data_IF_464553915148
#
_entry.id   IF_464553915148
#
_cell.length_a   1.000
_cell.length_b   1.000
_cell.length_c   1.000
_cell.angle_alpha   90.00
_cell.angle_beta   90.00
_cell.angle_gamma   90.00
#
_symmetry.space_group_name_H-M   'P 1'
#
loop_
_entity.id
_entity.type
_entity.pdbx_description
1 polymer ?
#
# COMPACT_ATOMS: atom_id res chain seq x y z
N UNK A 1 -17.78 -7.88 -1.06
CA UNK A 1 -17.33 -8.02 -2.46
C UNK A 1 -16.33 -10.10 -1.93
N UNK A 2 -16.60 -10.47 -2.54
CA UNK A 2 -15.48 -12.22 -2.35
C UNK A 2 -14.49 -12.20 -3.54
N UNK A 3 -13.21 -12.39 -3.58
CA UNK A 3 -12.82 -12.38 -4.68
C UNK A 3 -12.42 -11.40 -5.44
N UNK A 4 -12.31 -9.94 -4.97
CA UNK A 4 -11.92 -8.98 -5.59
C UNK A 4 -10.85 -8.49 -5.46
N UNK A 5 -9.90 -8.86 -5.80
CA UNK A 5 -7.98 -8.82 -5.77
C UNK A 5 -7.70 -7.61 -6.18
N UNK A 6 -7.14 -6.33 -5.66
CA UNK A 6 -6.55 -5.19 -5.89
C UNK A 6 -7.80 -3.88 -6.07
N UNK A 7 -8.87 -4.26 -5.51
CA UNK A 7 -9.62 -3.26 -5.05
C UNK A 7 -10.11 -2.20 -3.70
N UNK A 8 -8.62 -2.82 -2.81
CA UNK A 8 -8.47 -2.34 -1.43
C UNK A 8 -8.40 -0.93 -1.57
N UNK A 9 -7.32 -0.52 -2.68
CA UNK A 9 -6.62 0.69 -2.63
C UNK A 9 -7.64 1.79 -3.22
N UNK A 10 -8.41 1.54 -4.05
CA UNK A 10 -9.89 2.13 -4.41
C UNK A 10 -10.97 2.40 -3.39
N UNK A 11 -11.31 1.29 -2.74
CA UNK A 11 -12.12 1.64 -1.88
C UNK A 11 -11.59 2.75 -0.79
N UNK A 12 -10.27 2.28 0.04
CA UNK A 12 -9.77 3.09 0.51
C UNK A 12 -9.33 4.88 0.51
N UNK A 13 -8.90 4.41 -1.05
CA UNK A 13 -9.41 6.37 -1.62
C UNK A 13 -10.51 6.70 -1.35
N UNK A 14 -11.96 6.05 -2.03
CA UNK A 14 -12.61 6.51 -1.78
C UNK A 14 -13.31 6.97 -0.18
N UNK A 15 -13.45 6.18 0.55
CA UNK A 15 -13.11 6.35 2.03
C UNK A 15 -12.77 7.73 2.57
N UNK A 16 -10.74 7.70 1.98
CA UNK A 16 -10.54 9.18 2.46
C UNK A 16 -10.73 10.25 2.10
N UNK A 17 -11.31 10.41 0.87
CA UNK A 17 -12.13 11.39 0.73
C UNK A 17 -13.00 11.78 0.87
N UNK A 18 -14.22 11.40 1.41
CA UNK A 18 -15.34 11.26 1.80
C UNK A 18 -15.21 11.68 3.82
N UNK A 19 -14.27 10.95 4.11
CA UNK A 19 -13.81 11.60 5.49
C UNK A 19 -12.64 11.90 5.54
N UNK A 20 -12.07 13.30 5.21
CA UNK A 20 -10.66 13.90 5.24
C UNK A 20 -10.40 14.15 6.69
N UNK A 21 -11.09 13.85 7.95
CA UNK A 21 -10.86 14.50 8.84
C UNK A 21 -10.06 13.46 9.82
N UNK A 22 -10.48 12.09 8.98
CA UNK A 22 -10.10 10.62 9.81
C UNK A 22 -8.95 10.09 8.83
N UNK A 23 -7.93 9.58 9.51
CA UNK A 23 -6.86 8.85 9.07
C UNK A 23 -7.45 7.52 8.86
N UNK A 24 -7.36 7.53 7.81
CA UNK A 24 -7.57 5.90 6.61
C UNK A 24 -6.28 4.96 6.50
N UNK A 25 -6.63 3.70 7.12
CA UNK A 25 -5.59 2.67 6.38
C UNK A 25 -5.96 2.05 5.60
N UNK A 26 -5.45 1.34 4.70
CA UNK A 26 -5.35 0.55 3.72
C UNK A 26 -4.91 -0.52 4.07
N UNK A 27 -5.27 -1.88 4.05
CA UNK A 27 -3.64 -3.23 4.43
C UNK A 27 -4.22 -3.84 2.77
N UNK A 28 -3.00 -4.09 1.96
CA UNK A 28 -3.40 -5.06 1.06
C UNK A 28 -1.81 -5.37 0.61
N UNK A 29 -1.99 -6.67 -0.33
CA UNK A 29 -0.74 -7.80 -0.97
C UNK A 29 0.39 -7.25 -1.79
N UNK A 30 0.90 -7.29 -1.85
CA UNK A 30 2.02 -6.97 -3.05
C UNK A 30 0.74 -7.84 -4.50
N UNK A 31 0.51 -8.84 -4.48
CA UNK A 31 -0.02 -9.25 -5.61
C UNK A 31 -1.31 -8.80 -6.17
N UNK A 32 -2.11 -7.90 -4.61
CA UNK A 32 -3.14 -7.37 -5.23
C UNK A 32 -2.84 -5.88 -6.00
N UNK A 33 -1.79 -5.03 -5.43
CA UNK A 33 -1.40 -4.11 -6.27
C UNK A 33 -0.88 -4.31 -7.41
N UNK A 34 -0.20 -5.27 -7.59
CA UNK A 34 -0.06 -5.71 -8.80
C UNK A 34 -1.01 -5.89 -10.32
N UNK A 35 -2.31 -6.39 -9.74
CA UNK A 35 -3.50 -6.57 -10.32
C UNK A 35 -4.44 -5.18 -10.18
N UNK A 36 -4.23 -3.96 -9.60
CA UNK A 36 -4.59 -2.46 -9.94
C UNK A 36 -3.85 -1.82 -9.55
N UNK A 37 -2.86 -1.79 -10.71
CA UNK A 37 -1.74 -0.34 -10.79
C UNK A 37 -2.54 0.81 -10.90
N UNK A 38 -3.38 0.97 -11.54
CA UNK A 38 -4.15 2.41 -12.00
C UNK A 38 -4.49 3.24 -10.86
N UNK A 39 -4.74 2.32 -9.78
CA UNK A 39 -5.44 2.91 -8.32
C UNK A 39 -4.18 3.60 -7.52
N UNK A 40 -2.87 3.28 -8.19
CA UNK A 40 -2.05 4.23 -7.62
C UNK A 40 -1.56 5.39 -8.11
N UNK A 41 -1.96 5.50 -9.70
CA UNK A 41 -1.98 6.82 -9.85
C UNK A 41 -2.84 8.15 -10.17
N UNK A 42 -4.07 7.17 -9.59
CA UNK A 42 -5.33 8.24 -9.01
C UNK A 42 -4.87 8.69 -7.95
N UNK A 43 -4.61 7.69 -6.81
CA UNK A 43 -4.16 7.69 -5.32
C UNK A 43 -3.17 9.37 -5.62
N UNK A 44 -2.03 9.01 -6.10
CA UNK A 44 -1.02 9.82 -6.37
C UNK A 44 -1.37 10.95 -7.10
N UNK A 45 -2.54 11.55 -7.77
CA UNK A 45 -2.58 12.18 -8.46
C UNK A 45 -4.16 13.41 -7.50
N UNK A 46 -4.70 12.63 -6.74
CA UNK A 46 -5.56 12.84 -5.71
C UNK A 46 -4.91 13.38 -4.51
N UNK A 47 -3.97 12.51 -4.17
CA UNK A 47 -3.19 13.01 -3.00
C UNK A 47 -3.83 13.75 -1.78
N UNK A 48 -5.39 12.60 -1.25
CA UNK A 48 -5.49 12.40 0.21
C UNK A 48 -4.68 12.88 1.17
N UNK A 49 -4.38 13.88 2.10
CA UNK A 49 -3.60 14.20 2.60
C UNK A 49 -3.50 12.72 4.40
N UNK A 50 -5.01 12.05 4.17
CA UNK A 50 -5.09 11.17 5.42
C UNK A 50 -5.07 10.14 4.98
N UNK A 51 -4.63 9.49 3.76
CA UNK A 51 -4.85 8.11 3.48
C UNK A 51 -2.75 7.22 3.49
N UNK A 52 -3.42 6.83 4.20
CA UNK A 52 -1.93 5.03 4.41
C UNK A 52 -2.37 4.02 4.29
N UNK A 53 -1.38 3.46 3.21
CA UNK A 53 -1.37 2.58 2.54
C UNK A 53 -0.29 1.59 2.82
N UNK A 54 -0.59 0.58 3.61
CA UNK A 54 0.08 -0.70 3.58
C UNK A 54 0.19 -1.65 3.01
N UNK A 55 1.16 -2.43 2.26
CA UNK A 55 1.46 -3.54 1.14
C UNK A 55 2.32 -4.37 1.79
N UNK A 56 1.70 -4.94 2.35
CA UNK A 56 2.56 -6.56 3.03
C UNK A 56 2.93 -7.49 1.44
N UNK A 57 4.35 -7.83 1.34
CA UNK A 57 5.00 -8.13 0.59
C UNK A 57 6.05 -9.39 0.76
N UNK A 58 5.01 -10.47 0.11
CA UNK A 58 5.79 -11.64 0.61
C UNK A 58 6.27 -12.32 -0.73
N UNK A 59 6.14 -11.94 -1.59
CA UNK A 59 6.13 -11.96 -3.54
C UNK A 59 5.51 -13.22 -3.68
N UNK A 60 4.19 -13.62 -3.15
CA UNK A 60 3.56 -14.93 -3.50
C UNK A 60 2.00 -14.02 -3.11
N UNK A 61 1.07 -15.07 -4.32
CA UNK A 61 -0.06 -15.10 -4.08
C UNK A 61 -0.78 -16.23 -2.55
N UNK A 62 -0.62 -15.84 -1.88
CA UNK A 62 -0.46 -16.49 -0.57
C UNK A 62 -1.67 -17.81 -0.52
N UNK A 63 -3.07 -16.87 -1.27
CA UNK A 63 -4.16 -17.36 -1.04
C UNK A 63 -5.00 -18.29 -1.99
N UNK A 64 -4.05 -18.75 -3.00
CA UNK A 64 -4.18 -18.85 -4.20
C UNK A 64 -3.69 -20.11 -4.07
N UNK A 65 -2.62 -20.72 -3.60
CA UNK A 65 -1.39 -21.60 -3.50
C UNK A 65 0.22 -21.31 -3.51
N UNK A 66 0.26 -20.01 -3.34
CA UNK A 66 1.57 -19.19 -2.87
C UNK A 66 2.66 -19.40 -4.32
N UNK A 67 1.70 -18.87 -5.58
CA UNK A 67 2.21 -18.72 -6.72
C UNK A 67 3.19 -16.86 -6.91
N UNK A 68 4.80 -17.04 -7.29
CA UNK A 68 5.23 -16.13 -7.26
C UNK A 68 4.49 -14.95 -8.09
N UNK A 69 4.76 -13.84 -7.27
CA UNK A 69 4.27 -12.37 -7.85
C UNK A 69 5.14 -11.78 -8.36
N UNK A 70 5.11 -10.62 -9.56
CA UNK A 70 6.50 -10.00 -9.95
C UNK A 70 7.18 -8.60 -9.26
N UNK A 71 6.65 -9.10 -7.37
CA UNK A 71 7.40 -7.83 -6.87
C UNK A 71 8.50 -8.49 -6.51
N UNK A 72 8.50 -9.90 -6.71
CA UNK A 72 10.05 -10.11 -6.99
C UNK A 72 11.00 -9.41 -8.13
N UNK A 73 10.42 -9.14 -8.96
CA UNK A 73 11.38 -8.56 -10.00
C UNK A 73 11.27 -6.63 -10.14
N UNK A 74 10.15 -6.36 -9.54
CA UNK A 74 9.74 -5.17 -10.02
C UNK A 74 8.96 -4.22 -8.11
N UNK A 75 10.34 -4.03 -8.25
CA UNK A 75 9.74 -2.68 -6.64
C UNK A 75 8.71 -1.87 -6.93
N UNK A 76 7.59 -2.49 -6.15
CA UNK A 76 6.63 -1.63 -6.03
C UNK A 76 6.89 -0.46 -5.34
N UNK A 77 7.65 -0.19 -4.28
CA UNK A 77 8.29 1.04 -3.77
C UNK A 77 8.86 2.02 -4.75
N UNK A 78 9.16 1.85 -5.68
CA UNK A 78 9.59 2.63 -7.38
C UNK A 78 8.54 2.58 -7.99
N UNK A 79 7.27 2.21 -7.83
CA UNK A 79 6.63 2.19 -8.41
C UNK A 79 5.29 3.56 -7.83
N UNK A 80 5.12 2.95 -6.51
CA UNK A 80 4.33 4.17 -6.05
C UNK A 80 5.41 5.34 -5.75
N UNK A 81 6.47 5.66 -5.92
CA UNK A 81 7.42 7.18 -5.80
C UNK A 81 7.04 7.78 -6.66
N UNK A 82 7.17 6.80 -8.21
CA UNK A 82 6.87 7.11 -9.62
C UNK A 82 4.96 8.16 -9.37
N UNK A 83 4.11 6.88 -8.79
CA UNK A 83 3.01 7.46 -8.79
C UNK A 83 2.75 8.73 -7.64
N UNK A 84 3.79 9.36 -7.12
CA UNK A 84 3.63 10.73 -6.23
C UNK A 84 3.39 10.58 -4.78
N UNK A 85 3.18 9.16 -3.96
CA UNK A 85 3.45 8.76 -2.62
C UNK A 85 4.99 8.84 -1.98
N UNK A 86 4.13 9.30 -0.33
CA UNK A 86 5.49 9.66 0.34
C UNK A 86 5.87 8.00 0.75
N UNK A 87 6.88 7.19 0.76
CA UNK A 87 7.43 5.75 0.59
C UNK A 87 8.25 5.59 1.75
N UNK A 88 7.71 4.56 2.34
CA UNK A 88 8.80 4.18 3.42
C UNK A 88 8.62 2.57 2.78
N UNK A 89 9.98 1.97 3.30
CA UNK A 89 10.04 0.37 3.14
C UNK A 89 10.59 -0.33 4.52
N UNK A 90 9.65 -1.32 4.75
CA UNK A 90 10.51 -1.83 6.10
C UNK A 90 10.76 -3.40 6.37
N UNK A 91 11.30 -3.77 7.01
CA UNK A 91 11.66 -5.60 6.78
C UNK A 91 11.60 -6.11 8.38
N UNK A 92 11.41 -5.32 9.37
CA UNK A 92 11.06 -5.65 10.97
C UNK A 92 10.42 -5.29 11.68
N UNK A 93 9.68 -5.47 12.47
CA UNK A 93 9.04 -4.94 13.30
C UNK A 93 9.39 -3.36 14.35
N UNK A 94 10.28 -3.51 14.53
CA UNK A 94 11.57 -2.25 14.94
C UNK A 94 11.41 -0.94 14.32
N UNK A 95 11.58 -1.03 12.72
CA UNK A 95 11.34 -0.03 11.85
C UNK A 95 9.82 -0.20 11.37
N UNK A 96 9.05 -0.61 11.60
CA UNK A 96 7.81 -1.02 11.69
C UNK A 96 6.91 0.11 12.13
N UNK A 97 7.02 -0.36 13.81
CA UNK A 97 6.98 0.54 14.90
C UNK A 97 7.74 1.83 14.97
N UNK A 98 9.01 2.40 14.02
CA UNK A 98 9.54 3.59 14.50
C UNK A 98 9.01 4.09 13.08
N UNK A 99 8.41 3.85 11.70
CA UNK A 99 7.74 4.76 10.88
C UNK A 99 6.30 4.81 11.22
N UNK A 100 5.56 3.69 12.01
CA UNK A 100 3.95 4.13 12.71
C UNK A 100 4.69 5.55 13.30
N UNK A 101 4.95 5.67 14.09
CA UNK A 101 5.32 6.76 15.02
C UNK A 101 5.71 8.28 14.43
N UNK A 102 6.86 7.71 13.12
CA UNK A 102 6.86 9.26 12.30
C UNK A 102 6.03 9.38 11.49
N UNK A 103 4.84 8.61 10.51
CA UNK A 103 3.94 9.24 9.62
C UNK A 103 2.87 10.02 10.61
N UNK A 104 2.46 9.50 11.81
CA UNK A 104 1.50 10.41 12.79
C UNK A 104 1.84 11.66 12.68
N UNK A 105 2.60 12.26 11.86
CA UNK A 105 3.06 13.63 11.66
C UNK A 105 3.06 13.84 10.43
N UNK A 106 2.92 13.06 9.85
CA UNK A 106 3.30 13.47 8.23
C UNK A 106 1.43 13.10 7.03
N UNK A 107 2.03 14.02 6.29
CA UNK A 107 0.36 14.23 5.29
C UNK A 107 0.78 13.09 3.87
N UNK A 108 0.24 12.11 3.67
CA UNK A 108 -0.41 11.50 2.76
C UNK A 108 -0.30 12.11 1.44
N UNK A 109 -0.41 11.29 0.55
CA UNK A 109 -0.33 9.71 0.20
C UNK A 109 0.71 9.47 1.14
N UNK A 110 0.41 7.81 1.90
CA UNK A 110 1.81 7.70 1.92
C UNK A 110 1.84 6.13 2.39
N UNK A 111 2.89 5.33 1.01
CA UNK A 111 2.60 3.75 1.32
C UNK A 111 4.05 3.32 1.98
N UNK A 112 3.74 1.99 2.62
CA UNK A 112 4.64 1.49 3.75
C UNK A 112 4.79 0.41 3.01
N UNK A 113 5.98 -0.42 2.19
CA UNK A 113 6.01 -1.16 1.99
C UNK A 113 6.72 -2.65 2.80
N UNK A 114 5.94 -3.19 3.52
CA UNK A 114 6.23 -4.23 4.73
C UNK A 114 6.99 -5.20 4.02
N UNK A 115 8.20 -5.69 3.60
CA UNK A 115 8.28 -7.08 3.52
C UNK A 115 8.39 -7.82 5.14
N UNK A 116 7.95 -9.31 4.63
CA UNK A 116 7.42 -10.21 5.10
C UNK A 116 8.14 -11.14 4.55
N UNK A 117 8.53 -12.51 5.59
CA UNK A 117 8.73 -13.79 5.07
C UNK A 117 7.42 -14.49 5.42
N UNK A 118 7.45 -15.67 4.24
CA UNK A 118 6.68 -16.95 4.88
C UNK A 118 7.41 -18.18 5.85
#
# INVERSE_FOLDING_TARGET
>A
MIGSMGLASSIGLGVAIKNPKKRIYVFDGDGNILMNLGSLTTIGTLKPKNLIHLVFDNGSHESTGGQPTCSNSISIAKIAKAANFKIFQVENESQFERILTKIKKLSGPIMIVVKIKN
#
